data_IF_055622901721
#
_entry.id   IF_055622901721
#
_cell.length_a   1.000
_cell.length_b   1.000
_cell.length_c   1.000
_cell.angle_alpha   90.00
_cell.angle_beta   90.00
_cell.angle_gamma   90.00
#
_symmetry.space_group_name_H-M   'P 1'
#
loop_
_entity.id
_entity.type
_entity.pdbx_description
1 polymer ?
#
# COMPACT_ATOMS: atom_id res chain seq x y z
N UNK A 1 1.39 -2.25 31.61
CA UNK A 1 0.30 -2.72 30.31
C UNK A 1 1.38 -2.54 29.14
N UNK A 2 1.95 -3.70 29.11
CA UNK A 2 2.78 -3.96 27.76
C UNK A 2 1.77 -4.83 26.48
N UNK A 3 0.87 -3.96 26.13
CA UNK A 3 0.30 -4.84 24.56
C UNK A 3 0.64 -4.46 23.10
N UNK A 4 0.80 -5.20 22.51
CA UNK A 4 1.21 -5.08 20.97
C UNK A 4 1.08 -4.04 20.76
N UNK A 5 2.16 -3.17 20.07
CA UNK A 5 1.82 -1.77 19.72
C UNK A 5 0.73 -1.74 18.49
N UNK A 6 -0.08 -0.47 18.83
CA UNK A 6 -1.66 -0.79 17.80
C UNK A 6 -1.30 -0.99 16.29
N UNK A 7 -0.04 -0.71 16.21
CA UNK A 7 0.49 -0.21 14.64
C UNK A 7 1.33 -1.41 14.33
N UNK A 8 1.02 -1.28 12.71
CA UNK A 8 1.44 -2.74 12.26
C UNK A 8 3.03 -1.72 10.96
N UNK A 9 4.67 -2.15 11.12
CA UNK A 9 5.15 -1.41 10.39
C UNK A 9 5.11 -1.22 9.62
N UNK A 10 4.37 -2.73 9.06
CA UNK A 10 3.78 -2.89 7.74
C UNK A 10 2.52 -1.75 6.63
N UNK A 11 1.63 -1.38 8.21
CA UNK A 11 0.94 -0.17 7.58
C UNK A 11 1.87 0.70 7.77
N UNK A 12 2.70 1.07 8.71
CA UNK A 12 2.95 2.36 8.32
C UNK A 12 3.87 2.78 7.20
N UNK A 13 4.74 1.58 6.54
CA UNK A 13 5.39 1.77 5.36
C UNK A 13 4.32 1.65 4.20
N UNK A 14 3.51 1.46 4.13
CA UNK A 14 2.52 1.53 3.63
C UNK A 14 1.94 2.86 3.31
N UNK A 15 1.76 3.27 4.54
CA UNK A 15 1.26 4.87 4.20
C UNK A 15 2.19 5.65 4.07
N UNK A 16 3.82 5.49 4.20
CA UNK A 16 5.29 6.30 3.60
C UNK A 16 4.66 6.03 2.36
N UNK A 17 4.25 5.01 1.63
CA UNK A 17 4.31 4.99 -0.05
C UNK A 17 2.99 5.72 0.01
N UNK A 18 1.90 5.76 0.16
CA UNK A 18 0.68 6.13 -0.11
C UNK A 18 0.65 7.92 0.10
N UNK A 19 1.49 8.47 1.14
CA UNK A 19 1.78 9.83 1.06
C UNK A 19 2.66 10.61 0.20
N UNK A 20 3.65 9.34 -0.55
CA UNK A 20 4.72 9.77 -1.85
C UNK A 20 3.72 9.86 -2.72
N UNK A 21 3.16 8.61 -3.07
CA UNK A 21 3.07 8.66 -4.58
C UNK A 21 1.28 9.16 -4.80
N UNK A 22 0.12 9.41 -3.84
CA UNK A 22 -0.64 10.06 -3.33
C UNK A 22 -1.50 8.55 -3.73
N UNK A 23 -1.75 7.85 -4.67
CA UNK A 23 -2.22 6.64 -4.64
C UNK A 23 -1.88 5.64 -5.49
N UNK A 24 -2.58 4.67 -5.36
CA UNK A 24 -1.71 3.24 -6.00
C UNK A 24 -2.88 1.69 -5.57
N UNK A 25 -2.64 0.97 -6.99
CA UNK A 25 -3.04 -0.60 -6.69
C UNK A 25 -2.56 -1.68 -5.94
N UNK A 26 -2.98 -2.53 -5.50
CA UNK A 26 -1.69 -3.10 -4.35
C UNK A 26 -0.62 -4.02 -4.95
N UNK A 27 -1.16 -4.23 -6.09
CA UNK A 27 0.62 -4.84 -6.44
C UNK A 27 1.75 -3.90 -6.90
N UNK A 28 1.00 -2.56 -7.06
CA UNK A 28 1.89 -1.38 -7.41
C UNK A 28 2.49 -1.01 -5.89
N UNK A 29 1.71 -0.98 -5.17
CA UNK A 29 2.12 -0.58 -3.90
C UNK A 29 2.96 -1.34 -3.07
N UNK A 30 2.97 -3.22 -3.27
CA UNK A 30 3.84 -3.80 -3.29
C UNK A 30 5.44 -3.90 -3.93
N UNK A 31 5.67 -3.36 -5.00
CA UNK A 31 6.40 -3.01 -6.03
C UNK A 31 7.28 -2.37 -4.84
N UNK A 32 7.38 -1.19 -5.02
CA UNK A 32 7.42 0.49 -3.95
C UNK A 32 7.83 -0.37 -2.72
N UNK A 33 7.01 -1.25 -2.23
CA UNK A 33 7.34 -1.50 -0.65
C UNK A 33 8.70 -2.51 -0.75
N UNK A 34 8.45 -3.22 -1.37
CA UNK A 34 9.78 -4.14 -1.76
C UNK A 34 10.93 -3.69 -2.60
N UNK A 35 11.46 -2.30 -2.95
CA UNK A 35 12.04 -1.79 -3.40
C UNK A 35 12.57 -1.08 -1.96
N UNK A 36 12.03 -0.78 -1.40
CA UNK A 36 12.12 0.21 -0.06
C UNK A 36 12.71 -0.58 1.08
N UNK A 37 11.43 -1.37 1.42
CA UNK A 37 11.38 -2.05 2.91
C UNK A 37 12.03 -3.56 3.18
N UNK A 38 12.00 -4.05 3.86
CA UNK A 38 12.47 -5.91 4.33
C UNK A 38 11.11 -6.11 3.63
N UNK A 39 11.80 -7.40 2.66
CA UNK A 39 10.49 -8.15 1.77
C UNK A 39 9.53 -8.60 2.24
N UNK A 40 8.57 -8.76 1.77
CA UNK A 40 7.10 -9.53 2.44
C UNK A 40 6.80 -10.06 1.30
N UNK A 41 5.83 -10.73 1.15
CA UNK A 41 5.01 -11.52 -0.17
C UNK A 41 3.58 -10.45 -0.06
N UNK A 42 3.35 -10.52 -1.54
CA UNK A 42 2.03 -9.89 -1.78
C UNK A 42 1.14 -10.18 -1.54
N UNK A 43 0.77 -11.14 -0.55
CA UNK A 43 -0.49 -11.30 -0.04
C UNK A 43 -0.24 -10.76 1.86
N UNK A 44 0.76 -10.43 2.37
CA UNK A 44 0.68 -9.51 3.69
C UNK A 44 0.30 -8.41 3.31
N UNK A 45 0.67 -7.50 2.11
CA UNK A 45 0.73 -6.40 1.94
C UNK A 45 -0.64 -6.38 1.16
N UNK A 46 -1.81 -7.02 0.29
CA UNK A 46 -3.01 -7.26 0.75
C UNK A 46 -4.00 -7.50 1.91
N UNK A 47 -3.75 -8.24 2.20
CA UNK A 47 -3.67 -8.63 4.16
C UNK A 47 -4.12 -7.17 4.88
N UNK A 48 -2.69 -6.41 4.58
CA UNK A 48 -2.58 -5.10 5.74
C UNK A 48 -3.37 -3.49 4.81
N UNK A 49 -3.98 -3.74 3.60
CA UNK A 49 -4.55 -3.12 2.76
C UNK A 49 -6.31 -3.35 3.25
N UNK A 50 -6.37 -4.00 3.43
CA UNK A 50 -7.37 -4.90 3.97
C UNK A 50 -7.99 -4.16 5.24
N UNK A 51 -7.02 -4.96 6.27
CA UNK A 51 -6.63 -4.07 7.46
C UNK A 51 -6.88 -3.00 8.04
N UNK A 52 -5.81 -2.05 7.29
CA UNK A 52 -5.99 -0.62 7.05
C UNK A 52 -6.88 0.06 6.67
N UNK A 53 -8.23 -0.27 5.90
CA UNK A 53 -9.31 0.13 5.47
C UNK A 53 -10.04 -0.18 6.17
N UNK A 54 -10.10 -1.27 7.16
CA UNK A 54 -11.40 -0.86 8.66
C UNK A 54 -11.14 -0.22 9.57
N UNK A 55 -9.49 0.09 9.96
CA UNK A 55 -9.30 0.90 10.65
C UNK A 55 -9.14 2.45 10.22
N UNK A 56 -9.87 2.72 8.93
CA UNK A 56 -9.60 4.09 8.09
C UNK A 56 -8.17 4.82 7.94
N UNK A 57 -6.85 4.01 7.85
CA UNK A 57 -5.94 4.38 7.81
C UNK A 57 -5.80 4.39 6.22
N UNK A 58 -6.20 3.71 5.34
CA UNK A 58 -6.79 3.78 4.16
C UNK A 58 -7.77 4.04 3.62
N UNK A 59 -8.64 4.42 2.17
CA UNK A 59 -9.44 4.36 1.75
C UNK A 59 -9.38 3.89 0.41
N UNK A 60 -10.77 2.96 -0.23
CA UNK A 60 -10.70 2.40 -1.62
C UNK A 60 -10.90 3.50 -2.61
N UNK A 61 -10.09 4.33 -3.11
CA UNK A 61 -10.63 5.15 -3.83
C UNK A 61 -11.29 5.17 -4.90
N UNK A 62 -11.24 4.26 -5.82
CA UNK A 62 -11.17 3.46 -7.14
C UNK A 62 -11.48 2.18 -7.48
N UNK A 63 -12.21 1.64 -8.10
CA UNK A 63 -11.86 0.40 -8.55
C UNK A 63 -12.35 0.33 -10.16
N UNK A 64 -10.95 -0.20 -10.87
CA UNK A 64 -10.99 -0.12 -12.39
C UNK A 64 -10.37 -1.58 -12.36
N UNK A 65 -11.64 -2.11 -13.46
CA UNK A 65 -11.28 -3.29 -14.66
C UNK A 65 -10.55 -2.36 -15.30
N UNK A 66 -9.13 -3.20 -16.08
CA UNK A 66 -8.76 -3.54 -16.97
C UNK A 66 -8.88 -4.48 -17.81
N UNK A 67 -9.09 -4.03 -19.15
CA UNK A 67 -9.47 -5.73 -20.32
C UNK A 67 -7.78 -6.00 -20.86
N UNK A 68 -7.68 -7.21 -20.21
CA UNK A 68 -6.18 -7.49 -21.30
C UNK A 68 -6.23 -8.68 -21.85
N UNK A 69 -5.45 -8.95 -22.79
CA UNK A 69 -5.39 -10.57 -22.91
C UNK A 69 -4.59 -11.51 -21.80
N UNK A 70 -5.04 -11.58 -20.70
CA UNK A 70 -4.19 -12.42 -19.49
C UNK A 70 -4.58 -13.75 -19.73
N UNK A 71 -3.78 -14.97 -19.51
CA UNK A 71 -3.80 -16.39 -19.35
C UNK A 71 -4.64 -17.28 -18.67
N UNK A 72 -5.75 -16.18 -18.26
CA UNK A 72 -6.73 -16.58 -16.56
C UNK A 72 -7.67 -15.75 -17.00
N UNK A 73 -8.01 -14.58 -17.62
CA UNK A 73 -9.32 -14.10 -18.14
C UNK A 73 -9.20 -12.84 -19.08
N UNK A 74 -10.04 -12.69 -19.25
CA UNK A 74 -10.19 -11.04 -20.56
C UNK A 74 -9.86 -9.67 -19.48
N UNK A 75 -9.88 -9.88 -17.89
CA UNK A 75 -9.80 -8.90 -16.79
C UNK A 75 -9.80 -8.77 -16.10
N UNK A 76 -8.79 -7.60 -15.65
CA UNK A 76 -8.48 -7.38 -13.89
C UNK A 76 -8.76 -6.73 -13.46
N UNK A 77 -9.27 -6.33 -11.99
CA UNK A 77 -9.77 -5.51 -11.42
C UNK A 77 -8.67 -5.23 -10.27
N UNK A 78 -8.55 -3.89 -10.57
CA UNK A 78 -7.67 -3.20 -9.79
C UNK A 78 -8.16 -1.87 -9.01
N UNK A 79 -8.10 -2.02 -7.42
CA UNK A 79 -8.07 -1.67 -6.13
C UNK A 79 -7.21 -0.24 -6.21
N UNK A 80 -7.44 0.68 -6.20
CA UNK A 80 -6.56 1.53 -5.91
C UNK A 80 -6.96 2.35 -4.33
N UNK A 81 -6.04 2.22 -3.66
CA UNK A 81 -5.43 2.76 -2.17
C UNK A 81 -5.44 4.14 -2.31
N UNK A 82 -5.91 4.84 -1.08
CA UNK A 82 -4.92 5.87 -1.06
C UNK A 82 -4.87 6.41 0.46
N UNK A 83 -4.31 7.20 0.88
CA UNK A 83 -4.52 7.88 2.63
C UNK A 83 -6.09 7.84 3.28
N UNK A 84 -6.22 7.06 4.09
CA UNK A 84 -7.16 7.45 4.94
C UNK A 84 -7.04 8.47 6.35
N UNK A 85 -8.42 8.80 6.88
CA UNK A 85 -8.10 10.07 7.74
C UNK A 85 -7.53 10.11 9.68
N UNK A 86 -7.38 8.02 9.26
CA UNK A 86 -6.44 7.79 10.30
C UNK A 86 -4.91 7.98 9.95
N UNK A 87 -4.69 7.76 8.99
CA UNK A 87 -3.22 7.45 8.18
C UNK A 87 -2.44 8.24 9.24
N UNK A 88 -1.24 7.76 9.80
CA UNK A 88 -0.28 8.83 9.98
C UNK A 88 1.38 8.35 10.08
N UNK A 89 1.76 9.07 8.69
CA UNK A 89 2.96 8.66 7.67
C UNK A 89 3.91 9.56 8.80
N UNK A 90 5.25 9.00 8.63
CA UNK A 90 6.41 9.68 9.59
C UNK A 90 7.44 10.68 8.62
N UNK A 91 6.63 10.48 6.98
CA UNK A 91 7.37 11.28 5.90
C UNK A 91 9.04 11.76 6.13
N UNK A 92 9.77 10.77 6.41
CA UNK A 92 11.18 10.63 6.60
C UNK A 92 11.63 11.16 5.09
N UNK A 93 12.27 12.18 5.21
CA UNK A 93 13.12 12.67 3.86
C UNK A 93 13.67 11.19 3.55
N UNK A 94 14.51 10.28 3.76
CA UNK A 94 15.60 9.15 3.29
C UNK A 94 14.84 8.50 2.57
N UNK A 95 13.19 8.17 3.50
CA UNK A 95 12.65 6.91 2.65
C UNK A 95 12.03 7.37 1.69
N UNK A 96 11.41 8.99 1.67
CA UNK A 96 10.54 9.54 0.41
C UNK A 96 11.51 9.80 -0.74
N UNK A 97 12.80 10.16 -0.40
CA UNK A 97 13.57 9.74 -1.50
C UNK A 97 13.79 8.17 -2.17
N UNK A 98 13.73 7.40 -1.23
CA UNK A 98 14.01 6.11 -2.17
C UNK A 98 13.07 5.23 -2.56
N UNK A 99 11.70 6.19 -2.14
CA UNK A 99 10.47 5.74 -2.82
C UNK A 99 10.00 6.21 -3.87
N UNK A 100 10.65 7.80 -4.23
CA UNK A 100 10.73 8.56 -5.71
C UNK A 100 11.73 7.95 -6.69
N UNK A 101 12.73 6.57 -5.78
CA UNK A 101 13.58 6.58 -7.06
C UNK A 101 13.36 5.18 -7.39
N UNK A 102 12.43 4.50 -6.92
CA UNK A 102 11.76 3.59 -7.25
C UNK A 102 10.96 3.84 -8.72
N UNK A 103 11.54 3.32 -9.98
CA UNK A 103 10.40 3.15 -11.33
C UNK A 103 9.79 2.52 -11.61
#
# INVERSE_FOLDING_TARGET
MRGRPPRSKIREHIAEILAVIGRGYGYQIYQYYSGVFPKVTQRVIYYHLKKGVQLQEFVVQEIRKEQGKFSWGSEVEKTYYALGPNAKPLMKDDIREKIKAVR
#
